data_IF_714446804277
#
_entry.id   IF_714446804277
#
_cell.length_a   1.000
_cell.length_b   1.000
_cell.length_c   1.000
_cell.angle_alpha   90.00
_cell.angle_beta   90.00
_cell.angle_gamma   90.00
#
_symmetry.space_group_name_H-M   'P 1'
#
loop_
_entity.id
_entity.type
_entity.pdbx_description
1 polymer ?
#
# COMPACT_ATOMS: atom_id res chain seq x y z
N UNK A 1 8.97 -11.40 -15.28
CA UNK A 1 9.81 -9.90 -15.71
C UNK A 1 8.89 -9.13 -15.01
N UNK A 2 7.91 -8.65 -14.98
CA UNK A 2 6.84 -7.88 -14.08
C UNK A 2 7.12 -7.85 -12.97
N UNK A 3 7.45 -9.28 -12.14
CA UNK A 3 7.44 -8.94 -10.81
C UNK A 3 8.76 -8.93 -9.99
N UNK A 4 10.33 -9.30 -11.03
CA UNK A 4 11.32 -9.20 -10.85
C UNK A 4 11.76 -7.58 -11.16
N UNK A 5 11.06 -6.74 -12.41
CA UNK A 5 10.72 -5.16 -12.04
C UNK A 5 10.35 -4.51 -10.94
N UNK A 6 9.28 -5.21 -10.48
CA UNK A 6 8.98 -4.31 -9.61
C UNK A 6 9.68 -4.67 -7.80
N UNK A 7 10.36 -6.31 -7.75
CA UNK A 7 11.68 -6.11 -6.41
C UNK A 7 12.69 -5.48 -6.95
N UNK A 8 12.83 -4.54 -7.96
CA UNK A 8 14.36 -4.23 -8.32
C UNK A 8 14.13 -2.82 -8.16
N UNK A 9 12.63 -2.21 -8.27
CA UNK A 9 12.17 -0.96 -8.49
C UNK A 9 11.85 -0.79 -6.89
N UNK A 10 11.42 -1.54 -6.26
CA UNK A 10 10.45 -1.45 -4.35
C UNK A 10 12.21 -1.50 -3.69
N UNK A 11 13.25 -2.03 -4.29
CA UNK A 11 14.67 -2.02 -3.64
C UNK A 11 15.13 -0.80 -3.81
N UNK A 12 14.96 -0.58 -5.22
CA UNK A 12 15.93 0.90 -5.56
C UNK A 12 15.40 1.81 -4.65
N UNK A 13 13.80 1.96 -4.60
CA UNK A 13 13.06 3.29 -4.34
C UNK A 13 12.97 3.25 -2.64
N UNK A 14 13.25 1.82 -2.17
CA UNK A 14 13.50 2.16 -0.48
C UNK A 14 11.88 2.18 -0.34
N UNK A 15 11.91 1.58 1.05
CA UNK A 15 10.21 1.51 2.19
C UNK A 15 9.43 2.68 2.08
N UNK A 16 8.20 2.65 2.17
CA UNK A 16 7.39 3.75 2.60
C UNK A 16 7.99 3.94 4.19
N UNK A 17 7.70 5.57 4.50
CA UNK A 17 7.67 6.42 5.52
C UNK A 17 7.58 5.74 6.70
N UNK A 18 8.07 4.99 7.96
CA UNK A 18 7.47 4.05 8.68
C UNK A 18 7.23 2.28 8.47
N UNK A 19 7.35 2.47 7.06
CA UNK A 19 7.13 0.72 7.45
C UNK A 19 7.98 -0.30 8.03
N UNK A 20 9.28 0.22 8.26
CA UNK A 20 9.98 -1.01 8.63
C UNK A 20 10.91 0.40 10.14
N UNK A 21 10.56 -0.34 11.40
CA UNK A 21 10.90 0.38 12.54
C UNK A 21 12.47 0.06 12.74
N UNK A 22 13.21 1.02 13.05
CA UNK A 22 14.73 0.51 13.65
C UNK A 22 15.18 1.12 14.57
N UNK A 23 15.80 0.03 15.51
CA UNK A 23 16.96 0.76 16.68
C UNK A 23 17.89 1.31 16.87
N UNK A 24 18.24 1.90 17.48
CA UNK A 24 19.63 2.68 18.10
C UNK A 24 20.60 2.24 16.51
N UNK A 25 20.95 1.18 17.05
CA UNK A 25 21.88 0.30 15.96
C UNK A 25 21.27 0.03 14.66
N UNK A 26 20.26 0.32 14.27
CA UNK A 26 19.95 0.64 12.51
C UNK A 26 18.84 -0.88 12.27
N UNK A 27 18.93 -1.93 13.39
CA UNK A 27 18.26 -3.10 12.94
C UNK A 27 16.48 -2.90 13.30
N UNK A 28 16.19 -3.71 12.19
CA UNK A 28 14.82 -3.83 11.65
C UNK A 28 13.95 -4.58 13.31
N UNK A 29 13.15 -3.82 13.92
CA UNK A 29 12.61 -4.46 15.06
C UNK A 29 11.50 -4.80 15.01
N UNK A 30 10.44 -3.82 14.17
CA UNK A 30 8.61 -4.25 13.93
C UNK A 30 8.79 -3.73 12.26
N UNK A 31 7.71 -4.62 11.55
CA UNK A 31 7.27 -4.19 10.71
C UNK A 31 5.75 -3.74 10.87
N UNK A 32 5.29 -2.80 10.03
CA UNK A 32 4.38 -2.18 10.15
C UNK A 32 3.05 -2.39 8.78
N UNK A 33 1.98 -2.94 9.18
CA UNK A 33 0.86 -2.87 7.76
C UNK A 33 0.49 -1.56 7.83
N UNK A 34 0.43 -1.75 6.40
CA UNK A 34 -0.13 -0.30 5.59
C UNK A 34 -1.57 -0.95 5.05
N UNK A 35 -3.18 -1.03 5.62
CA UNK A 35 -3.98 -1.72 4.98
C UNK A 35 -4.70 -0.47 4.17
N UNK A 36 -4.87 -1.38 2.78
CA UNK A 36 -5.46 -0.85 1.63
C UNK A 36 -6.59 0.00 2.24
N UNK A 37 -6.58 1.45 1.36
CA UNK A 37 -8.16 2.60 1.51
C UNK A 37 -9.52 2.02 1.46
N UNK A 38 -9.49 0.63 0.72
CA UNK A 38 -10.87 0.15 0.38
C UNK A 38 -11.13 -1.05 -0.39
N UNK A 39 -10.78 -2.27 0.45
CA UNK A 39 -10.87 -3.71 0.48
C UNK A 39 -12.15 -3.47 -1.14
N UNK A 40 -13.49 -3.15 -0.79
CA UNK A 40 -14.37 -3.55 -1.70
C UNK A 40 -13.96 -2.95 -3.24
N UNK A 41 -13.32 -1.94 -3.54
CA UNK A 41 -12.62 -1.64 -4.77
C UNK A 41 -11.70 -2.73 -5.17
N UNK A 42 -10.81 -2.90 -4.14
CA UNK A 42 -9.79 -3.74 -4.30
C UNK A 42 -10.35 -4.90 -5.18
N UNK A 43 -11.21 -5.63 -4.35
CA UNK A 43 -12.00 -6.82 -4.36
C UNK A 43 -12.64 -6.54 -6.28
N UNK A 44 -13.02 -5.64 -6.42
CA UNK A 44 -13.66 -5.19 -7.55
C UNK A 44 -12.43 -5.31 -8.81
N UNK A 45 -11.35 -4.77 -8.36
CA UNK A 45 -10.38 -4.53 -9.66
C UNK A 45 -10.21 -6.16 -9.95
N UNK A 46 -10.01 -6.91 -8.45
CA UNK A 46 -9.79 -8.49 -8.42
C UNK A 46 -10.79 -8.95 -9.83
N UNK A 47 -12.24 -8.89 -9.43
CA UNK A 47 -12.78 -9.49 -10.76
C UNK A 47 -12.85 -8.89 -11.80
N UNK A 48 -12.11 -7.66 -12.30
CA UNK A 48 -11.98 -7.11 -13.77
C UNK A 48 -11.28 -7.80 -14.19
N UNK A 49 -9.93 -7.80 -13.44
CA UNK A 49 -8.52 -8.85 -13.47
C UNK A 49 -8.90 -10.02 -13.92
N UNK A 50 -9.45 -11.07 -13.53
CA UNK A 50 -9.49 -11.99 -13.84
C UNK A 50 -10.96 -12.26 -15.25
N UNK A 51 -11.77 -11.56 -14.91
CA UNK A 51 -12.64 -11.61 -16.78
C UNK A 51 -11.84 -11.37 -17.43
N UNK A 52 -10.34 -10.02 -17.69
CA UNK A 52 -9.78 -9.42 -18.38
C UNK A 52 -8.85 -10.66 -18.46
N UNK A 53 -8.63 -12.02 -17.56
CA UNK A 53 -7.75 -13.03 -17.77
C UNK A 53 -7.76 -14.12 -18.44
N UNK A 54 -9.14 -14.27 -18.87
CA UNK A 54 -9.99 -15.05 -20.08
C UNK A 54 -9.48 -14.91 -21.07
N UNK A 55 -9.66 -13.20 -21.91
CA UNK A 55 -9.00 -12.94 -22.81
C UNK A 55 -7.68 -12.98 -22.90
N UNK A 56 -6.62 -12.62 -21.76
CA UNK A 56 -5.63 -13.00 -21.45
C UNK A 56 -4.82 -14.58 -22.18
N UNK A 57 -4.91 -15.09 -21.67
CA UNK A 57 -5.15 -16.54 -21.52
C UNK A 57 -5.90 -17.50 -23.15
N UNK A 58 -7.10 -16.86 -22.89
CA UNK A 58 -7.98 -17.46 -24.22
C UNK A 58 -7.16 -17.04 -25.31
N UNK A 59 -6.75 -15.97 -25.75
CA UNK A 59 -5.66 -15.08 -26.95
C UNK A 59 -4.95 -16.26 -27.48
N UNK A 60 -4.17 -17.33 -26.81
CA UNK A 60 -3.35 -18.39 -27.01
C UNK A 60 -4.29 -19.50 -27.94
N UNK A 61 -5.21 -19.60 -27.60
CA UNK A 61 -6.30 -20.61 -28.22
C UNK A 61 -6.71 -20.72 -29.63
N UNK A 62 -6.20 -21.85 -30.31
CA UNK A 62 -6.37 -21.79 -32.32
C UNK A 62 -7.39 -22.64 -32.22
N UNK A 63 -8.46 -23.18 -31.34
CA UNK A 63 -9.49 -23.83 -31.12
C UNK A 63 -10.40 -23.72 -30.12
N UNK A 64 -11.64 -23.87 -30.90
CA UNK A 64 -12.81 -23.97 -29.36
C UNK A 64 -12.98 -24.64 -28.39
N UNK A 65 -12.11 -26.08 -28.68
CA UNK A 65 -11.79 -27.06 -27.39
C UNK A 65 -11.21 -26.51 -26.90
N UNK A 66 -9.80 -26.09 -27.52
CA UNK A 66 -8.26 -25.52 -26.60
C UNK A 66 -9.12 -24.44 -25.82
N UNK A 67 -9.75 -23.38 -26.62
CA UNK A 67 -10.46 -22.11 -25.76
C UNK A 67 -11.14 -22.93 -24.50
N UNK A 68 -12.15 -24.02 -24.49
CA UNK A 68 -13.02 -24.27 -23.50
C UNK A 68 -11.72 -24.83 -22.27
N UNK A 69 -10.71 -26.04 -22.74
CA UNK A 69 -9.90 -26.12 -21.67
C UNK A 69 -8.98 -25.43 -21.12
N UNK A 70 -8.45 -23.68 -22.37
CA UNK A 70 -8.01 -22.86 -21.24
C UNK A 70 -8.88 -22.34 -20.27
N UNK A 71 -10.27 -22.18 -20.74
CA UNK A 71 -11.24 -21.14 -19.34
C UNK A 71 -11.25 -21.93 -18.03
N UNK A 72 -11.37 -23.59 -18.27
CA UNK A 72 -11.80 -24.33 -17.23
C UNK A 72 -10.19 -24.04 -16.18
N UNK A 73 -8.87 -24.12 -16.85
CA UNK A 73 -7.72 -24.03 -15.86
C UNK A 73 -7.68 -22.72 -15.45
N UNK A 74 -8.12 -22.11 -15.49
CA UNK A 74 -7.79 -20.51 -15.46
C UNK A 74 -9.03 -19.96 -14.74
N UNK A 75 -10.00 -20.83 -14.38
CA UNK A 75 -10.86 -20.86 -13.48
C UNK A 75 -10.23 -21.68 -12.23
N UNK A 76 -10.30 -22.98 -12.22
CA UNK A 76 -10.30 -23.69 -11.65
C UNK A 76 -9.03 -23.47 -10.58
N UNK A 77 -7.49 -23.03 -10.68
CA UNK A 77 -6.37 -22.42 -10.31
C UNK A 77 -6.37 -21.09 -9.36
N UNK A 78 -6.99 -20.10 -9.63
CA UNK A 78 -7.12 -18.63 -9.02
C UNK A 78 -8.36 -19.41 -7.94
N UNK A 79 -9.33 -19.32 -8.18
CA UNK A 79 -10.60 -20.12 -6.97
C UNK A 79 -9.84 -21.39 -6.21
N UNK A 80 -8.94 -22.09 -6.16
CA UNK A 80 -8.54 -23.48 -5.35
C UNK A 80 -7.14 -22.49 -4.60
N UNK A 81 -6.66 -21.45 -5.28
CA UNK A 81 -5.53 -20.68 -4.47
C UNK A 81 -6.24 -19.60 -3.90
N UNK A 82 -7.25 -19.23 -4.16
CA UNK A 82 -8.25 -18.29 -2.79
C UNK A 82 -8.65 -19.12 -1.30
N UNK A 83 -9.49 -20.58 -1.98
CA UNK A 83 -9.89 -21.19 -0.73
C UNK A 83 -8.86 -21.39 0.30
N UNK A 84 -7.53 -22.21 -0.79
CA UNK A 84 -6.44 -22.37 0.41
C UNK A 84 -5.93 -21.46 1.04
N UNK A 85 -6.09 -19.59 0.74
CA UNK A 85 -5.45 -19.35 0.95
C UNK A 85 -6.23 -18.44 2.37
N UNK A 86 -7.67 -18.50 1.79
CA UNK A 86 -8.79 -18.77 2.83
C UNK A 86 -9.04 -19.47 3.68
N UNK A 87 -8.30 -21.03 3.65
CA UNK A 87 -8.01 -21.69 4.75
C UNK A 87 -6.95 -21.40 5.46
N UNK A 88 -6.05 -21.25 4.89
CA UNK A 88 -4.52 -21.20 5.94
C UNK A 88 -4.48 -19.90 6.96
N UNK A 89 -5.30 -18.72 6.17
CA UNK A 89 -5.31 -16.99 6.76
C UNK A 89 -6.47 -17.46 8.48
N UNK A 90 -7.55 -18.43 8.09
CA UNK A 90 -8.01 -18.52 8.91
C UNK A 90 -8.03 -19.43 10.18
N UNK A 91 -7.08 -20.30 9.60
CA UNK A 91 -6.62 -21.32 10.49
C UNK A 91 -5.13 -20.48 12.04
N UNK A 92 -4.54 -19.58 11.02
CA UNK A 92 -3.06 -19.25 11.37
C UNK A 92 -3.63 -17.89 12.14
N UNK A 93 -4.51 -17.18 11.57
CA UNK A 93 -4.93 -15.47 12.27
C UNK A 93 -6.25 -15.69 12.76
N UNK A 94 -7.10 -16.58 12.74
CA UNK A 94 -8.74 -16.65 13.57
C UNK A 94 -9.95 -16.48 12.70
N UNK A 95 -9.06 -15.38 11.61
CA UNK A 95 -9.96 -15.43 10.76
C UNK A 95 -9.58 -15.03 9.48
N UNK A 96 -10.17 -14.91 8.30
CA UNK A 96 -9.71 -15.08 6.75
C UNK A 96 -8.95 -13.70 6.44
N UNK A 97 -7.99 -13.65 5.88
CA UNK A 97 -7.26 -12.39 5.39
C UNK A 97 -7.69 -12.20 3.95
N UNK A 98 -8.86 -11.04 3.89
CA UNK A 98 -10.02 -11.06 2.76
C UNK A 98 -8.19 -10.24 1.79
N UNK A 99 -7.68 -9.35 1.90
CA UNK A 99 -6.17 -8.80 1.44
C UNK A 99 -5.58 -9.81 0.99
N UNK A 100 -4.98 -11.01 0.95
CA UNK A 100 -4.64 -12.31 1.05
C UNK A 100 -5.33 -13.00 0.24
N UNK A 101 -6.57 -12.99 0.49
CA UNK A 101 -7.66 -13.91 -0.47
C UNK A 101 -7.67 -12.99 -1.73
N UNK A 102 -7.59 -12.01 -1.93
CA UNK A 102 -7.82 -10.93 -3.26
C UNK A 102 -5.80 -11.33 -4.15
N UNK A 103 -4.90 -11.49 -3.45
CA UNK A 103 -3.86 -11.69 -3.60
C UNK A 103 -3.53 -13.07 -4.18
N UNK A 104 -4.28 -14.36 -3.06
CA UNK A 104 -4.29 -15.45 -3.91
C UNK A 104 -5.13 -16.16 -5.06
N UNK A 105 -6.01 -14.96 -5.50
CA UNK A 105 -6.74 -15.30 -6.63
C UNK A 105 -5.68 -14.83 -8.04
N UNK A 106 -5.35 -13.85 -7.86
CA UNK A 106 -4.54 -13.02 -8.94
C UNK A 106 -2.91 -14.22 -8.96
N UNK A 107 -2.61 -14.55 -7.92
CA UNK A 107 -1.42 -15.74 -7.80
C UNK A 107 -1.82 -16.68 -8.71
N UNK A 108 -3.12 -17.47 -8.17
CA UNK A 108 -3.27 -18.54 -9.04
C UNK A 108 -3.79 -18.46 -10.55
N UNK A 109 -4.26 -17.50 -10.75
CA UNK A 109 -4.02 -16.78 -12.15
C UNK A 109 -2.91 -16.50 -13.04
N UNK A 110 -1.51 -15.90 -12.33
CA UNK A 110 -0.17 -15.80 -12.87
C UNK A 110 0.28 -16.93 -12.79
N UNK A 111 -0.08 -17.84 -12.07
CA UNK A 111 0.89 -19.28 -12.14
C UNK A 111 0.06 -19.99 -12.81
N UNK A 112 -1.10 -20.28 -13.55
CA UNK A 112 -1.23 -21.29 -14.58
C UNK A 112 -1.30 -20.78 -16.20
N UNK A 113 -0.66 -19.38 -15.76
CA UNK A 113 -0.93 -18.54 -17.10
C UNK A 113 0.28 -19.23 -18.36
N UNK A 114 1.41 -19.97 -17.63
CA UNK A 114 2.52 -20.41 -18.15
C UNK A 114 2.27 -21.76 -18.97
N UNK A 115 1.30 -22.68 -18.61
CA UNK A 115 0.43 -23.56 -18.56
C UNK A 115 -1.09 -23.88 -18.63
N UNK A 116 -1.78 -23.22 -19.05
CA UNK A 116 -3.16 -22.50 -18.95
C UNK A 116 -4.03 -23.33 -20.07
N UNK A 117 -2.40 -23.68 -21.52
CA UNK A 117 -3.28 -24.66 -22.43
C UNK A 117 -3.04 -26.00 -22.39
N UNK A 118 -1.70 -26.50 -22.02
CA UNK A 118 -1.19 -27.70 -21.80
C UNK A 118 -1.41 -28.65 -20.50
N UNK A 119 -2.03 -28.17 -19.48
CA UNK A 119 -2.07 -28.82 -18.08
C UNK A 119 -3.52 -29.11 -18.30
N UNK A 120 -4.04 -30.37 -17.45
CA UNK A 120 -5.25 -31.03 -17.57
C UNK A 120 -6.04 -29.77 -15.76
N UNK A 121 -7.18 -30.15 -15.31
CA UNK A 121 -7.70 -29.66 -14.61
C UNK A 121 -7.15 -29.96 -13.20
N UNK A 122 -6.28 -31.44 -12.82
CA UNK A 122 -5.55 -32.02 -11.73
C UNK A 122 -4.49 -30.90 -11.50
N UNK A 123 -3.43 -30.85 -12.77
CA UNK A 123 -2.31 -30.05 -12.50
C UNK A 123 -2.55 -28.59 -12.28
N UNK A 124 -4.09 -28.04 -12.74
CA UNK A 124 -4.26 -26.72 -12.08
C UNK A 124 -5.03 -26.62 -10.77
N UNK A 125 -5.23 -27.98 -10.52
CA UNK A 125 -5.86 -27.80 -8.93
C UNK A 125 -4.82 -27.60 -7.88
N UNK A 126 -3.49 -28.72 -8.69
CA UNK A 126 -1.86 -28.48 -7.73
C UNK A 126 -1.29 -26.92 -7.72
N UNK A 127 -1.47 -26.69 -9.02
CA UNK A 127 -0.69 -25.41 -8.92
C UNK A 127 -1.67 -24.05 -8.35
N UNK A 128 -2.85 -24.22 -8.24
CA UNK A 128 -3.86 -23.38 -7.19
C UNK A 128 -3.21 -23.52 -6.07
N UNK A 129 -3.45 -24.63 -5.58
CA UNK A 129 -3.15 -25.20 -3.97
C UNK A 129 -1.90 -24.37 -3.75
N UNK A 130 -0.43 -24.47 -4.44
CA UNK A 130 0.77 -24.58 -3.99
C UNK A 130 0.40 -22.70 -4.16
N UNK A 131 0.10 -22.18 -5.18
CA UNK A 131 0.15 -20.66 -5.09
C UNK A 131 -0.55 -20.11 -4.01
N UNK A 132 -1.75 -20.12 -3.58
CA UNK A 132 -2.00 -20.05 -2.68
C UNK A 132 -1.42 -19.75 -1.02
N UNK A 133 -0.49 -20.75 -1.34
CA UNK A 133 0.35 -20.76 0.39
C UNK A 133 1.50 -19.87 -0.08
N UNK A 134 1.77 -19.96 -1.22
CA UNK A 134 3.06 -19.25 -1.86
C UNK A 134 2.96 -17.58 -1.50
N UNK A 135 1.68 -17.55 -1.81
CA UNK A 135 1.87 -16.06 -1.93
C UNK A 135 1.34 -15.42 -0.47
N UNK A 136 1.03 -15.65 0.40
CA UNK A 136 1.29 -15.86 1.88
C UNK A 136 2.84 -15.44 2.70
N UNK A 137 3.39 -16.80 2.43
CA UNK A 137 4.56 -16.96 2.14
C UNK A 137 5.54 -16.15 1.57
N UNK A 138 5.62 -15.78 0.12
CA UNK A 138 6.19 -14.78 -0.13
C UNK A 138 5.87 -13.17 0.18
N UNK A 139 4.72 -12.83 0.44
CA UNK A 139 4.66 -11.35 1.37
C UNK A 139 5.20 -11.29 2.93
N UNK A 140 4.85 -12.44 3.18
CA UNK A 140 5.57 -12.25 4.82
C UNK A 140 7.34 -11.98 4.85
N UNK A 141 7.62 -13.03 3.53
CA UNK A 141 9.39 -13.31 2.84
C UNK A 141 9.97 -12.03 2.82
N UNK A 142 9.03 -10.88 1.88
CA UNK A 142 9.94 -9.73 1.36
C UNK A 142 9.49 -9.01 2.63
N UNK A 143 8.28 -9.04 3.54
CA UNK A 143 8.48 -8.21 4.74
C UNK A 143 9.55 -8.41 5.59
N UNK A 144 9.76 -9.56 6.20
CA UNK A 144 10.33 -10.23 7.69
C UNK A 144 11.61 -10.61 7.24
N UNK A 145 11.83 -10.48 5.76
CA UNK A 145 13.61 -11.60 5.83
C UNK A 145 14.21 -10.36 4.77
N UNK A 146 13.80 -10.17 3.80
CA UNK A 146 14.34 -9.17 2.79
C UNK A 146 14.15 -7.73 2.94
N UNK A 147 13.31 -7.72 3.91
CA UNK A 147 13.19 -5.83 4.26
C UNK A 147 12.82 -5.26 2.86
N UNK A 148 12.01 -6.00 1.96
CA UNK A 148 11.87 -5.43 0.23
C UNK A 148 10.32 -4.16 0.77
N UNK A 149 10.22 -3.51 1.00
CA UNK A 149 8.61 -2.68 1.22
C UNK A 149 7.37 -2.89 -0.38
N UNK A 150 7.32 -4.26 -0.34
CA UNK A 150 6.09 -4.20 -1.49
C UNK A 150 4.63 -3.87 -1.20
N UNK A 151 4.38 -2.61 -1.64
CA UNK A 151 3.09 -2.04 -1.47
C UNK A 151 1.90 -3.20 -1.54
N UNK A 152 1.93 -3.38 -2.70
CA UNK A 152 0.67 -4.98 -3.09
C UNK A 152 0.51 -5.99 -3.01
N UNK A 153 1.94 -6.57 -2.63
CA UNK A 153 2.39 -8.01 -2.97
C UNK A 153 2.64 -8.31 -4.28
N UNK A 154 2.75 -7.36 -5.25
CA UNK A 154 3.29 -7.94 -6.74
C UNK A 154 4.56 -8.71 -6.94
N UNK A 155 5.70 -8.64 -5.71
CA UNK A 155 6.82 -9.54 -6.23
C UNK A 155 5.77 -10.90 -5.54
N UNK A 156 5.50 -11.49 -4.51
CA UNK A 156 4.91 -12.70 -4.44
C UNK A 156 4.01 -12.72 -5.08
N UNK A 157 3.16 -12.24 -5.97
CA UNK A 157 1.83 -12.44 -7.02
C UNK A 157 2.98 -13.03 -8.14
N UNK A 158 3.42 -11.86 -8.65
CA UNK A 158 3.88 -11.88 -10.30
C UNK A 158 5.18 -12.76 -10.36
N UNK A 159 6.38 -12.80 -9.36
CA UNK A 159 7.92 -12.87 -9.31
C UNK A 159 7.81 -14.39 -8.83
N UNK A 160 7.26 -14.41 -7.85
CA UNK A 160 7.37 -15.93 -6.85
C UNK A 160 6.09 -17.22 -7.76
N UNK A 161 5.21 -16.42 -7.80
CA UNK A 161 4.00 -17.48 -8.93
C UNK A 161 4.14 -17.66 -10.03
N UNK A 162 4.48 -16.80 -10.84
CA UNK A 162 5.52 -16.21 -12.27
C UNK A 162 6.46 -17.64 -12.67
N UNK A 163 7.65 -17.64 -11.69
CA UNK A 163 8.41 -18.44 -11.37
C UNK A 163 7.88 -19.73 -11.12
N UNK A 164 6.95 -20.15 -10.43
CA UNK A 164 5.96 -21.62 -9.46
C UNK A 164 5.21 -21.84 -11.00
N UNK A 165 4.44 -20.48 -11.87
CA UNK A 165 3.93 -21.72 -12.79
C UNK A 165 4.67 -21.76 -13.84
N UNK A 166 6.11 -21.15 -14.62
CA UNK A 166 6.72 -21.78 -15.32
C UNK A 166 7.35 -23.23 -14.98
N UNK A 167 7.40 -23.79 -13.91
CA UNK A 167 8.51 -24.37 -13.07
C UNK A 167 6.87 -25.65 -13.55
N UNK A 168 5.74 -25.47 -13.09
CA UNK A 168 4.50 -26.31 -13.05
C UNK A 168 4.42 -26.87 -14.55
N UNK A 169 4.89 -26.01 -15.35
CA UNK A 169 4.84 -26.51 -17.16
C UNK A 169 5.69 -27.86 -17.34
N UNK A 170 6.96 -27.69 -16.66
CA UNK A 170 7.75 -28.89 -16.54
C UNK A 170 7.38 -30.10 -15.95
N UNK A 171 6.24 -29.76 -14.92
CA UNK A 171 5.93 -30.63 -14.39
C UNK A 171 4.53 -31.34 -14.28
N UNK A 172 3.83 -30.45 -14.99
CA UNK A 172 1.69 -31.03 -14.98
C UNK A 172 1.63 -30.43 -16.55
N UNK A 173 2.75 -30.40 -17.65
CA UNK A 173 2.39 -30.48 -19.00
C UNK A 173 1.87 -31.76 -19.36
N UNK A 174 0.92 -32.03 -19.98
CA UNK A 174 -0.29 -33.48 -20.57
C UNK A 174 -0.31 -33.16 -21.63
N UNK A 175 0.00 -34.82 -22.42
CA UNK A 175 -0.48 -34.87 -23.68
C UNK A 175 -2.21 -35.23 -23.90
N UNK A 176 -3.06 -34.80 -23.05
CA UNK A 176 -4.44 -34.75 -23.01
C UNK A 176 -4.77 -33.96 -23.26
N UNK A 177 -4.00 -32.81 -22.70
CA UNK A 177 -4.09 -31.16 -23.43
C UNK A 177 -4.87 -31.30 -24.79
N UNK A 178 -5.70 -30.42 -25.00
CA UNK A 178 -6.04 -29.79 -26.52
C UNK A 178 -4.91 -29.25 -27.46
N UNK A 179 -3.75 -28.29 -26.84
CA UNK A 179 -3.05 -27.32 -27.31
C UNK A 179 -1.52 -28.54 -27.68
N UNK A 180 -1.48 -29.47 -26.44
CA UNK A 180 -0.32 -30.86 -26.99
C UNK A 180 -0.92 -31.66 -28.09
N UNK A 181 -1.70 -32.06 -28.29
CA UNK A 181 -2.54 -32.91 -29.18
C UNK A 181 -2.03 -32.37 -30.87
N UNK A 182 -1.77 -30.56 -31.32
CA UNK A 182 -2.06 -30.21 -32.13
C UNK A 182 -0.41 -29.85 -32.72
N UNK A 183 0.24 -29.99 -31.79
CA UNK A 183 2.31 -29.70 -31.94
C UNK A 183 2.93 -30.32 -32.34
N UNK A 184 3.07 -31.65 -32.87
CA UNK A 184 4.12 -32.49 -33.16
C UNK A 184 3.87 -33.22 -34.21
N UNK A 185 2.91 -32.92 -35.41
CA UNK A 185 2.76 -33.95 -36.52
C UNK A 185 3.08 -33.72 -37.46
N UNK A 186 3.02 -32.12 -38.00
CA UNK A 186 2.98 -31.91 -39.64
C UNK A 186 4.35 -30.89 -39.91
N UNK A 187 5.21 -30.38 -38.89
CA UNK A 187 6.57 -29.76 -39.33
C UNK A 187 6.39 -28.07 -39.57
N UNK A 188 4.62 -28.07 -38.84
CA UNK A 188 3.96 -26.47 -39.23
C UNK A 188 3.89 -25.40 -38.21
N UNK A 189 4.58 -25.75 -37.15
CA UNK A 189 4.14 -24.72 -35.83
C UNK A 189 4.86 -24.15 -35.07
N UNK A 190 4.52 -22.39 -35.30
CA UNK A 190 4.80 -21.46 -35.26
C UNK A 190 4.01 -20.79 -34.34
N UNK A 191 3.52 -21.73 -33.02
CA UNK A 191 2.65 -21.32 -31.85
C UNK A 191 3.34 -21.13 -30.69
N UNK A 192 2.90 -19.95 -29.96
CA UNK A 192 3.27 -20.05 -28.44
C UNK A 192 3.16 -21.02 -27.52
N UNK A 193 2.55 -21.97 -28.22
CA UNK A 193 2.18 -23.35 -27.12
C UNK A 193 3.32 -24.73 -27.53
N UNK A 194 4.18 -24.61 -28.42
CA UNK A 194 5.74 -25.81 -28.61
C UNK A 194 5.85 -25.86 -27.05
N UNK A 195 5.93 -27.21 -26.53
CA UNK A 195 6.56 -27.93 -25.30
C UNK A 195 7.06 -29.02 -25.91
N UNK A 196 8.24 -29.31 -25.29
CA UNK A 196 9.14 -30.43 -26.23
C UNK A 196 8.55 -31.70 -25.32
N UNK A 197 8.09 -31.75 -24.14
CA UNK A 197 7.28 -33.04 -24.17
C UNK A 197 6.32 -33.08 -22.76
N UNK A 198 5.66 -33.95 -22.71
CA UNK A 198 5.29 -34.19 -21.41
C UNK A 198 5.87 -34.07 -20.14
N UNK A 199 5.23 -33.20 -19.23
CA UNK A 199 5.72 -33.11 -18.19
C UNK A 199 6.39 -34.10 -16.91
N UNK A 200 7.05 -33.97 -15.84
CA UNK A 200 7.79 -34.70 -15.15
C UNK A 200 6.42 -35.44 -14.75
N UNK A 201 5.62 -35.59 -14.02
CA UNK A 201 4.81 -36.54 -13.72
C UNK A 201 3.79 -36.79 -14.10
N UNK A 202 4.04 -36.72 -15.58
CA UNK A 202 2.96 -37.28 -16.77
C UNK A 202 4.03 -37.93 -17.47
N UNK A 203 5.11 -38.78 -17.30
CA UNK A 203 6.15 -39.67 -17.96
C UNK A 203 7.25 -38.59 -18.91
N UNK A 204 7.06 -37.61 -18.82
CA UNK A 204 8.07 -36.70 -19.74
C UNK A 204 9.58 -36.53 -19.61
N UNK A 205 9.67 -37.41 -18.56
CA UNK A 205 10.89 -36.89 -18.09
C UNK A 205 11.83 -35.71 -17.62
N UNK A 206 12.59 -35.19 -17.22
CA UNK A 206 13.29 -33.86 -16.58
C UNK A 206 13.16 -32.91 -17.89
N UNK A 207 13.36 -33.43 -19.17
CA UNK A 207 13.07 -32.59 -20.33
C UNK A 207 12.83 -31.23 -20.64
N UNK A 208 11.46 -31.65 -20.68
CA UNK A 208 10.55 -30.19 -20.21
C UNK A 208 10.98 -29.02 -18.86
N UNK A 209 10.90 -30.09 -17.83
CA UNK A 209 11.51 -29.35 -16.75
C UNK A 209 12.82 -28.24 -17.06
N UNK A 210 13.93 -28.91 -17.66
CA UNK A 210 14.90 -28.25 -17.86
C UNK A 210 14.99 -27.45 -18.76
N UNK A 211 14.16 -26.78 -19.76
CA UNK A 211 13.89 -25.82 -20.68
C UNK A 211 12.96 -24.69 -19.84
N UNK A 212 12.26 -25.03 -19.48
CA UNK A 212 11.54 -24.27 -18.14
C UNK A 212 12.59 -23.59 -17.85
N UNK A 213 13.01 -24.22 -16.69
CA UNK A 213 14.24 -23.70 -15.64
C UNK A 213 15.12 -22.50 -16.63
N UNK A 214 15.53 -23.04 -17.52
CA UNK A 214 16.61 -22.73 -18.37
C UNK A 214 16.27 -21.11 -19.04
N UNK A 215 14.93 -21.21 -19.78
CA UNK A 215 14.17 -19.87 -20.20
C UNK A 215 13.74 -19.02 -18.95
N UNK A 216 13.54 -19.81 -17.73
CA UNK A 216 13.35 -18.92 -16.81
C UNK A 216 14.56 -18.30 -16.32
N UNK A 217 15.34 -18.63 -15.90
CA UNK A 217 16.67 -18.09 -15.93
C UNK A 217 17.87 -17.25 -16.61
N UNK A 218 17.42 -17.27 -17.59
CA UNK A 218 17.48 -16.15 -19.10
C UNK A 218 17.08 -15.17 -19.24
N UNK A 219 15.39 -15.38 -18.89
CA UNK A 219 14.40 -14.34 -18.96
C UNK A 219 14.98 -13.55 -17.57
N UNK A 220 15.20 -13.68 -16.30
CA UNK A 220 15.07 -13.48 -15.26
C UNK A 220 16.24 -12.32 -15.23
N UNK A 221 17.38 -13.42 -15.64
CA UNK A 221 19.00 -12.60 -15.76
C UNK A 221 19.20 -10.99 -16.85
N UNK A 222 18.24 -11.49 -17.72
CA UNK A 222 17.82 -10.26 -19.20
C UNK A 222 16.85 -9.02 -18.19
N UNK A 223 16.15 -9.73 -17.44
CA UNK A 223 15.20 -8.27 -16.84
C UNK A 223 16.10 -7.45 -15.68
N UNK A 224 16.66 -8.66 -14.70
CA UNK A 224 17.26 -8.32 -13.84
C UNK A 224 18.56 -7.08 -14.57
N UNK A 225 19.09 -7.31 -15.41
CA UNK A 225 20.47 -6.17 -15.96
C UNK A 225 19.62 -5.23 -16.65
N UNK A 226 18.51 -5.30 -17.63
CA UNK A 226 18.02 -3.91 -18.22
C UNK A 226 17.48 -3.23 -17.06
N UNK A 227 16.32 -3.85 -16.61
CA UNK A 227 16.31 -2.90 -15.23
C UNK A 227 16.20 -2.54 -14.18
N UNK A 228 17.93 -2.85 -13.79
CA UNK A 228 18.16 -2.16 -13.37
C UNK A 228 19.36 -0.93 -14.04
N UNK A 229 19.70 -1.23 -15.09
CA UNK A 229 20.11 -0.08 -15.80
C UNK A 229 18.63 1.25 -16.12
N UNK A 230 18.05 0.79 -16.24
CA UNK A 230 16.66 1.67 -16.63
C UNK A 230 16.64 2.51 -15.20
N UNK A 231 16.44 2.07 -14.05
CA UNK A 231 16.38 2.26 -13.16
C UNK A 231 16.98 3.52 -12.73
N UNK A 232 18.07 3.14 -13.00
CA UNK A 232 19.70 3.85 -12.62
C UNK A 232 19.95 5.02 -13.56
N UNK A 233 19.32 4.53 -15.04
CA UNK A 233 18.93 6.28 -16.00
C UNK A 233 17.94 6.72 -15.40
N UNK A 234 16.57 6.50 -14.79
CA UNK A 234 15.84 7.46 -14.45
C UNK A 234 16.61 7.91 -13.04
N UNK A 235 16.98 7.48 -11.89
CA UNK A 235 17.06 7.75 -10.97
C UNK A 235 18.54 8.95 -11.23
N UNK A 236 19.15 8.92 -12.23
CA UNK A 236 20.34 9.92 -12.70
C UNK A 236 19.91 10.91 -12.95
N UNK A 237 18.52 11.41 -13.89
CA UNK A 237 18.02 11.99 -14.41
C UNK A 237 16.80 12.92 -14.08
N UNK A 238 15.96 12.29 -13.31
CA UNK A 238 14.41 12.57 -12.53
C UNK A 238 14.64 12.74 -11.24
N UNK A 239 15.55 11.26 -10.65
CA UNK A 239 15.02 10.82 -9.12
C UNK A 239 14.60 9.95 -8.87
N UNK A 240 14.30 9.16 -8.22
CA UNK A 240 13.31 7.57 -8.08
C UNK A 240 11.96 8.00 -6.86
N UNK A 241 12.48 8.79 -5.88
CA UNK A 241 11.38 9.03 -5.12
C UNK A 241 11.19 10.49 -4.78
N UNK A 242 10.04 11.33 -4.28
CA UNK A 242 9.57 12.13 -3.90
C UNK A 242 10.27 12.60 -2.30
N UNK A 243 10.17 14.03 -2.30
CA UNK A 243 10.50 14.51 -0.31
C UNK A 243 9.69 13.86 0.96
N UNK A 244 10.09 13.51 1.54
CA UNK A 244 9.46 13.03 2.64
C UNK A 244 7.86 14.04 3.05
N UNK A 245 8.67 15.06 2.76
CA UNK A 245 7.06 16.06 2.89
C UNK A 245 6.11 15.77 1.75
N UNK A 246 6.46 15.16 1.04
CA UNK A 246 5.25 15.47 -0.65
C UNK A 246 4.66 13.92 0.12
N UNK A 247 5.46 12.98 0.45
CA UNK A 247 5.25 11.27 0.98
C UNK A 247 4.32 11.50 1.55
N UNK A 248 4.10 12.32 3.00
CA UNK A 248 3.18 12.76 3.90
C UNK A 248 2.14 13.09 3.44
N UNK A 249 1.91 14.31 2.61
CA UNK A 249 1.24 15.44 1.94
C UNK A 249 -0.06 14.12 1.31
N UNK A 250 1.02 13.50 0.51
CA UNK A 250 0.36 12.71 -0.43
C UNK A 250 0.39 12.78 -1.99
N UNK A 251 0.72 11.97 -2.95
CA UNK A 251 1.13 12.56 -4.47
C UNK A 251 0.00 13.26 -5.31
N UNK A 252 -1.41 12.79 -4.62
CA UNK A 252 -2.82 13.35 -5.88
C UNK A 252 -2.86 14.83 -6.02
N UNK A 253 -2.24 15.91 -4.90
CA UNK A 253 -1.73 16.72 -4.74
C UNK A 253 -0.59 17.82 -5.23
N UNK A 254 0.48 17.31 -5.33
CA UNK A 254 1.50 16.97 -6.13
C UNK A 254 2.13 16.57 -7.19
N UNK A 255 1.63 16.03 -7.71
CA UNK A 255 1.56 15.55 -9.31
C UNK A 255 0.69 15.74 -9.99
N UNK A 256 -0.86 15.52 -9.65
CA UNK A 256 -1.90 15.68 -10.41
C UNK A 256 -2.62 17.08 -10.33
N UNK A 257 -2.40 17.78 -9.16
CA UNK A 257 -2.48 18.70 -8.87
C UNK A 257 -4.43 18.38 -8.25
N UNK A 258 -4.81 17.40 -7.88
CA UNK A 258 -5.92 17.12 -7.25
C UNK A 258 -6.61 16.80 -5.97
N UNK A 259 -6.97 16.91 -5.32
CA UNK A 259 -7.95 17.16 -4.07
C UNK A 259 -7.30 15.41 -3.73
N UNK A 260 -6.97 15.27 -2.92
CA UNK A 260 -6.80 13.70 -2.56
C UNK A 260 -7.65 12.62 -3.17
N UNK A 261 -7.48 11.83 -3.71
CA UNK A 261 -8.66 10.32 -4.03
C UNK A 261 -9.40 9.75 -3.05
N UNK A 262 -8.67 10.21 -1.95
CA UNK A 262 -9.33 9.50 -0.55
C UNK A 262 -9.99 10.29 0.42
N UNK A 263 -10.59 11.66 -0.32
CA UNK A 263 -10.99 12.81 0.51
C UNK A 263 -12.30 12.40 0.86
N UNK A 264 -12.63 12.26 2.31
CA UNK A 264 -13.97 11.52 3.21
C UNK A 264 -13.63 10.31 3.63
N UNK A 265 -12.59 9.13 3.16
CA UNK A 265 -12.67 8.39 4.25
C UNK A 265 -11.86 8.70 5.41
N UNK A 266 -12.52 8.22 6.55
CA UNK A 266 -11.62 7.87 7.91
C UNK A 266 -10.85 7.31 7.70
N UNK A 267 -9.67 8.26 8.71
CA UNK A 267 -8.43 7.12 8.89
C UNK A 267 -9.21 6.29 9.76
N UNK A 268 -8.81 5.04 9.24
CA UNK A 268 -8.92 3.87 10.37
C UNK A 268 -7.49 4.09 11.35
N UNK A 269 -7.99 3.89 12.81
CA UNK A 269 -6.85 4.54 13.31
C UNK A 269 -6.52 2.98 13.63
N UNK A 270 -5.46 3.04 12.79
CA UNK A 270 -4.08 1.67 12.97
C UNK A 270 -3.61 2.10 14.24
N UNK A 271 -4.00 1.15 15.16
CA UNK A 271 -3.28 1.11 16.56
C UNK A 271 -1.96 1.01 16.70
N UNK A 272 -1.20 1.97 15.69
CA UNK A 272 0.33 2.16 15.64
C UNK A 272 1.08 2.55 16.62
N UNK A 273 1.01 2.18 17.68
CA UNK A 273 2.41 2.98 17.91
C UNK A 273 3.92 2.90 16.93
N UNK A 274 3.65 3.88 16.07
CA UNK A 274 4.47 4.17 15.99
C UNK A 274 5.41 4.95 16.66
N UNK A 275 6.20 4.43 17.76
CA UNK A 275 7.39 5.53 17.89
C UNK A 275 8.14 5.31 17.08
N UNK A 276 7.95 6.84 16.23
CA UNK A 276 9.14 7.35 15.93
C UNK A 276 10.10 7.97 17.24
N UNK A 277 11.10 6.86 17.81
CA UNK A 277 11.98 7.30 17.84
C UNK A 277 13.22 7.66 16.45
N UNK A 278 13.02 8.56 16.08
CA UNK A 278 14.21 9.31 15.81
C UNK A 278 14.21 10.49 15.39
N UNK A 279 15.02 11.38 15.76
CA UNK A 279 15.85 12.78 15.73
C UNK A 279 15.07 13.67 16.45
N UNK A 280 15.25 13.89 17.69
CA UNK A 280 15.30 14.80 18.83
C UNK A 280 16.49 15.71 18.71
N UNK A 281 16.86 16.41 17.43
CA UNK A 281 17.58 17.56 16.95
C UNK A 281 17.60 18.31 16.07
N UNK A 282 16.23 19.40 16.58
CA UNK A 282 15.79 20.53 15.97
C UNK A 282 15.29 21.36 16.84
N UNK A 283 15.87 21.94 17.36
CA UNK A 283 15.62 23.11 18.63
C UNK A 283 14.68 24.35 17.12
N UNK A 284 14.06 24.07 16.44
CA UNK A 284 13.23 24.85 15.53
C UNK A 284 12.42 25.61 15.37
N UNK A 285 11.51 24.87 16.04
CA UNK A 285 10.09 25.45 16.67
C UNK A 285 9.87 26.64 17.67
N UNK A 286 11.45 26.88 18.39
CA UNK A 286 10.98 28.25 19.03
C UNK A 286 11.57 29.73 18.59
N UNK A 287 12.75 29.17 17.55
CA UNK A 287 13.36 30.22 17.27
C UNK A 287 12.62 30.89 15.66
N UNK A 288 12.11 29.73 15.03
CA UNK A 288 10.93 30.31 14.27
C UNK A 288 9.51 31.25 14.43
N UNK A 289 9.01 30.97 15.77
CA UNK A 289 8.00 31.40 16.44
C UNK A 289 8.52 33.33 16.68
N UNK A 290 10.31 33.12 17.07
CA UNK A 290 9.88 34.73 17.32
C UNK A 290 10.46 35.37 16.05
N UNK A 291 10.99 34.50 14.90
CA UNK A 291 11.12 35.42 13.77
C UNK A 291 9.94 35.64 13.05
N UNK A 292 8.53 35.30 13.32
CA UNK A 292 7.33 35.87 12.72
C UNK A 292 7.76 37.67 12.51
N UNK A 293 7.58 38.04 11.18
CA UNK A 293 7.75 39.36 10.79
C UNK A 293 6.48 40.41 11.50
N UNK A 294 6.80 41.56 11.70
CA UNK A 294 5.88 42.63 12.51
C UNK A 294 4.12 42.79 11.27
N UNK A 295 4.57 42.25 10.45
CA UNK A 295 3.55 42.20 9.10
C UNK A 295 2.44 41.33 9.44
N UNK A 296 3.09 39.64 9.64
CA UNK A 296 2.84 38.59 10.21
C UNK A 296 1.89 38.71 11.34
N UNK A 297 2.62 39.04 12.44
CA UNK A 297 2.26 39.57 14.51
C UNK A 297 0.70 40.35 13.83
N UNK A 298 0.82 41.50 12.80
CA UNK A 298 0.12 42.26 12.88
C UNK A 298 -1.43 41.81 11.92
N UNK A 299 -0.80 40.82 11.22
CA UNK A 299 -2.06 40.38 10.37
C UNK A 299 -3.19 39.06 10.99
N UNK A 300 -2.21 38.72 12.31
CA UNK A 300 -3.18 37.58 13.14
C UNK A 300 -4.39 38.54 13.70
N UNK A 301 -5.54 38.15 13.75
CA UNK A 301 -6.70 37.80 14.15
C UNK A 301 -6.31 38.39 15.52
N UNK A 302 -6.67 39.31 16.01
CA UNK A 302 -6.62 39.62 18.16
C UNK A 302 -7.52 38.76 18.81
N UNK A 303 -7.03 37.38 19.60
CA UNK A 303 -8.03 36.53 20.05
C UNK A 303 -8.20 37.33 21.85
N UNK A 304 -9.44 37.73 22.07
CA UNK A 304 -10.10 38.31 23.28
C UNK A 304 -9.90 37.36 24.12
N UNK A 305 -8.79 37.41 25.23
CA UNK A 305 -8.73 36.58 26.32
C UNK A 305 -10.31 36.58 27.23
N UNK A 306 -11.11 35.34 27.40
CA UNK A 306 -12.14 35.02 28.27
C UNK A 306 -11.23 34.93 29.58
N UNK A 307 -11.81 35.13 30.81
CA UNK A 307 -11.34 34.75 32.35
C UNK A 307 -11.20 33.13 31.97
N UNK A 308 -9.96 32.80 32.80
CA UNK A 308 -9.47 31.79 32.86
C UNK A 308 -9.92 30.40 34.05
N UNK A 309 -11.31 30.47 34.17
CA UNK A 309 -12.12 29.58 35.23
C UNK A 309 -12.72 28.99 35.06
N UNK A 310 -12.80 27.24 34.73
CA UNK A 310 -13.22 26.20 34.91
C UNK A 310 -14.27 25.85 35.84
N UNK A 311 -15.55 26.32 36.03
CA UNK A 311 -15.95 25.44 37.07
C UNK A 311 -15.71 24.23 37.64
N UNK A 312 -15.08 23.16 36.64
CA UNK A 312 -15.15 21.82 36.68
C UNK A 312 -13.45 21.65 36.98
N UNK A 313 -12.61 22.84 36.51
CA UNK A 313 -11.47 22.34 36.08
C UNK A 313 -11.10 21.60 34.95
N UNK A 314 -12.19 21.13 33.85
CA UNK A 314 -11.79 20.47 33.06
C UNK A 314 -12.40 21.59 31.24
N UNK A 315 -10.99 21.10 30.70
CA UNK A 315 -10.94 21.88 29.28
C UNK A 315 -10.90 20.46 28.51
N UNK A 316 -11.63 21.88 27.45
CA UNK A 316 -11.73 20.75 26.15
C UNK A 316 -10.49 21.71 24.77
N UNK A 317 -10.04 21.28 24.86
CA UNK A 317 -8.83 21.90 23.22
C UNK A 317 -9.13 21.33 21.95
N UNK A 318 -9.81 22.46 21.36
CA UNK A 318 -9.95 22.36 19.69
C UNK A 318 -8.58 22.56 19.25
N UNK A 319 -8.32 21.64 18.41
CA UNK A 319 -6.68 22.34 17.68
C UNK A 319 -7.18 22.14 15.96
N UNK A 320 -7.17 23.46 15.26
CA UNK A 320 -7.52 23.13 13.73
C UNK A 320 -6.39 22.99 12.92
N UNK A 321 -5.61 22.26 12.30
CA UNK A 321 -4.51 22.54 11.48
C UNK A 321 -4.08 21.61 10.19
N UNK A 322 -3.25 22.07 9.65
CA UNK A 322 -2.59 21.38 8.39
C UNK A 322 -2.59 19.98 8.44
N UNK A 323 -3.50 18.82 7.91
CA UNK A 323 -3.10 17.68 8.02
C UNK A 323 -1.92 17.00 8.13
N UNK A 324 -0.71 17.34 7.14
CA UNK A 324 0.92 17.50 7.28
C UNK A 324 1.22 17.61 8.40
N UNK A 325 0.81 18.33 9.64
CA UNK A 325 1.65 18.75 10.50
C UNK A 325 0.79 17.70 11.55
N UNK A 326 -0.17 16.73 11.20
CA UNK A 326 -0.74 15.97 12.27
C UNK A 326 0.07 15.20 13.43
N UNK A 327 1.25 14.14 12.42
CA UNK A 327 1.89 13.74 13.41
C UNK A 327 3.12 14.26 14.45
N UNK A 328 3.11 15.59 14.00
CA UNK A 328 4.00 16.01 14.90
C UNK A 328 3.79 16.38 15.86
N UNK A 329 2.17 17.08 15.79
CA UNK A 329 1.25 17.52 16.85
C UNK A 329 0.91 16.59 17.64
N UNK A 330 0.53 14.67 17.11
CA UNK A 330 0.62 14.11 18.03
C UNK A 330 1.00 13.35 18.83
N UNK A 331 2.47 13.70 18.13
CA UNK A 331 3.83 13.51 19.39
C UNK A 331 4.02 14.22 20.32
N UNK A 332 3.61 15.70 20.29
CA UNK A 332 4.10 16.72 20.89
C UNK A 332 2.88 16.92 21.95
N UNK A 333 1.47 16.09 21.79
CA UNK A 333 0.75 15.49 22.38
C UNK A 333 0.88 14.08 23.56
N UNK A 334 1.49 13.29 23.20
CA UNK A 334 1.97 12.68 23.81
C UNK A 334 3.04 12.94 24.52
N UNK A 335 4.27 13.30 24.44
CA UNK A 335 5.46 14.47 25.11
C UNK A 335 5.06 14.73 26.54
N UNK A 336 3.63 15.46 26.35
CA UNK A 336 3.39 16.37 27.47
C UNK A 336 1.98 15.34 28.45
N UNK A 337 1.74 14.14 27.97
CA UNK A 337 1.00 13.19 28.58
C UNK A 337 -0.30 13.10 28.26
N UNK A 338 -1.02 13.93 27.70
CA UNK A 338 -2.23 13.19 26.51
C UNK A 338 -2.24 12.19 26.39
N UNK A 339 -2.86 11.39 26.26
CA UNK A 339 -3.09 10.15 26.22
C UNK A 339 -4.47 9.78 25.23
N UNK A 340 -5.42 10.73 25.20
CA UNK A 340 -6.53 10.43 24.67
C UNK A 340 -7.05 12.09 23.86
N UNK A 341 -6.97 11.39 22.19
CA UNK A 341 -7.11 12.40 21.17
C UNK A 341 -8.55 12.36 20.36
N UNK A 342 -9.40 12.80 20.20
CA UNK A 342 -10.23 12.81 19.08
C UNK A 342 -9.96 13.36 17.41
N UNK A 343 -9.88 12.89 16.84
CA UNK A 343 -9.38 13.43 15.35
C UNK A 343 -10.26 13.37 14.16
N UNK A 344 -10.61 14.11 13.84
CA UNK A 344 -11.33 14.42 12.66
C UNK A 344 -11.03 15.14 11.34
N UNK A 345 -10.98 14.57 10.41
CA UNK A 345 -10.12 15.52 8.66
C UNK A 345 -11.71 16.21 8.35
N UNK A 346 -11.42 17.56 8.65
CA UNK A 346 -12.16 18.78 8.27
C UNK A 346 -11.59 19.62 6.77
N UNK A 347 -12.59 20.08 6.06
CA UNK A 347 -12.29 21.11 5.28
C UNK A 347 -12.50 22.70 5.61
N UNK A 348 -11.07 23.22 5.24
CA UNK A 348 -11.68 24.79 5.72
C UNK A 348 -11.71 25.49 4.99
N UNK A 349 -12.41 26.37 5.25
CA UNK A 349 -12.42 27.93 4.22
C UNK A 349 -11.54 28.71 4.85
N UNK A 350 -10.84 29.79 4.26
CA UNK A 350 -10.67 30.99 4.46
C UNK A 350 -9.58 31.97 3.55
N UNK A 351 -8.81 32.52 3.75
CA UNK A 351 -7.91 33.94 3.23
C UNK A 351 -7.15 33.19 2.74
N UNK A 352 -6.96 31.97 2.76
CA UNK A 352 -5.81 31.43 2.11
C UNK A 352 -6.02 30.48 0.49
N UNK A 353 -6.02 31.54 -0.13
CA UNK A 353 -6.89 31.02 -2.10
C UNK A 353 -5.61 29.72 -1.88
N UNK A 354 -6.50 28.67 -2.41
CA UNK A 354 -5.36 27.49 -2.78
C UNK A 354 -4.82 27.95 -4.07
N UNK A 355 -3.30 27.68 -4.34
CA UNK A 355 -2.73 27.73 -5.55
C UNK A 355 -4.10 27.46 -6.82
N UNK A 356 -4.23 28.29 -7.98
CA UNK A 356 -5.41 27.85 -8.82
C UNK A 356 -5.14 26.65 -9.46
N UNK A 357 -6.01 25.72 -8.92
CA UNK A 357 -5.88 24.13 -9.57
C UNK A 357 -6.63 24.29 -10.62
N UNK A 358 -5.75 24.04 -12.09
CA UNK A 358 -6.77 23.77 -13.33
C UNK A 358 -7.27 22.37 -13.65
N UNK A 359 -8.43 22.07 -14.08
CA UNK A 359 -9.04 21.08 -14.00
C UNK A 359 -9.54 21.08 -16.15
N UNK A 360 -9.00 20.44 -16.56
CA UNK A 360 -9.32 20.62 -18.14
C UNK A 360 -8.91 21.99 -18.49
N UNK A 361 -8.16 22.78 -18.39
CA UNK A 361 -7.30 24.21 -18.57
C UNK A 361 -8.44 25.05 -18.05
N UNK A 362 -9.37 24.65 -17.48
CA UNK A 362 -10.37 26.15 -16.27
C UNK A 362 -10.14 26.16 -14.95
N UNK A 363 -9.20 27.09 -14.68
CA UNK A 363 -9.44 27.14 -12.84
C UNK A 363 -10.49 26.75 -12.13
N UNK A 364 -10.17 26.23 -11.13
CA UNK A 364 -10.53 25.52 -9.86
C UNK A 364 -10.87 27.09 -8.75
N UNK A 365 -11.57 27.81 -8.45
CA UNK A 365 -11.67 28.33 -7.16
C UNK A 365 -11.52 27.16 -6.13
N UNK A 366 -10.71 26.41 -5.54
CA UNK A 366 -10.63 25.72 -4.45
C UNK A 366 -10.78 26.35 -2.90
N UNK A 367 -11.73 26.76 -3.10
CA UNK A 367 -12.26 26.95 -1.62
C UNK A 367 -11.92 26.19 -0.74
N UNK A 368 -11.88 25.26 -1.03
CA UNK A 368 -12.05 23.96 0.31
C UNK A 368 -10.29 23.50 0.54
N UNK A 369 -9.71 23.81 2.00
CA UNK A 369 -8.59 22.90 2.05
C UNK A 369 -8.29 21.71 2.77
N UNK A 370 -7.74 20.75 2.97
CA UNK A 370 -7.83 19.63 3.50
C UNK A 370 -7.45 20.12 5.03
N UNK A 371 -8.02 19.75 6.30
CA UNK A 371 -7.20 19.93 7.39
C UNK A 371 -7.55 19.14 8.67
N UNK A 372 -7.18 18.93 9.89
CA UNK A 372 -7.37 17.88 10.75
C UNK A 372 -7.60 19.10 11.99
N UNK A 373 -8.80 18.75 12.82
CA UNK A 373 -9.69 19.22 13.56
C UNK A 373 -9.12 18.11 14.43
N UNK A 374 -8.34 18.25 15.77
CA UNK A 374 -8.06 17.47 16.79
C UNK A 374 -8.23 17.94 18.29
N UNK A 375 -8.76 17.27 19.09
CA UNK A 375 -9.72 17.80 20.49
C UNK A 375 -9.22 16.82 21.17
N UNK A 376 -9.12 17.62 22.46
CA UNK A 376 -8.25 17.13 23.90
C UNK A 376 -8.97 17.29 25.06
N UNK A 377 -9.79 16.40 25.56
CA UNK A 377 -10.09 17.34 27.04
C UNK A 377 -8.83 16.61 28.25
N UNK A 378 -8.75 17.74 28.77
CA UNK A 378 -7.48 17.87 30.39
C UNK A 378 -8.45 18.39 31.15
N UNK A 379 -7.50 18.03 32.20
CA UNK A 379 -7.92 18.14 33.57
C UNK A 379 -6.72 18.26 34.47
N UNK A 380 -5.56 17.63 34.58
CA UNK A 380 -4.44 17.21 35.17
C UNK A 380 -3.35 18.24 34.25
N UNK A 381 -3.68 18.33 33.11
CA UNK A 381 -2.63 18.66 32.61
C UNK A 381 -3.08 20.32 32.31
N UNK A 382 -1.84 21.58 32.09
CA UNK A 382 -2.56 22.78 32.04
C UNK A 382 -2.86 22.45 31.03
N UNK A 383 -3.90 23.28 30.76
CA UNK A 383 -4.20 24.12 29.15
C UNK A 383 -2.86 25.14 28.72
N UNK A 384 -2.18 25.92 29.32
CA UNK A 384 -1.05 26.91 28.64
C UNK A 384 -0.10 25.67 28.22
N UNK A 385 0.60 24.55 28.92
CA UNK A 385 0.84 22.98 28.53
C UNK A 385 0.57 22.82 27.22
N UNK A 386 -0.22 22.38 27.31
CA UNK A 386 -1.18 21.96 25.26
C UNK A 386 -1.20 23.20 24.70
N UNK A 387 -1.79 24.40 24.76
CA UNK A 387 -1.33 25.48 23.92
C UNK A 387 0.02 25.35 23.14
N UNK A 388 1.33 25.30 24.59
CA UNK A 388 2.29 25.51 24.12
C UNK A 388 3.44 24.48 22.84
N UNK A 389 3.08 23.66 23.65
CA UNK A 389 2.84 22.07 22.74
C UNK A 389 2.74 22.83 21.10
N UNK A 390 1.85 22.57 21.15
CA UNK A 390 0.64 22.62 19.74
C UNK A 390 1.10 23.77 18.85
N UNK A 391 1.69 25.17 19.56
CA UNK A 391 2.01 26.28 19.20
C UNK A 391 3.51 26.20 18.30
N UNK A 392 4.44 25.47 19.20
CA UNK A 392 5.44 25.23 18.74
C UNK A 392 5.76 24.05 17.43
N UNK A 393 5.01 23.09 17.41
CA UNK A 393 4.98 21.91 16.27
C UNK A 393 4.22 22.63 15.27
N UNK A 394 2.97 23.73 15.55
CA UNK A 394 2.20 23.79 14.72
C UNK A 394 2.71 24.98 13.41
N UNK A 395 3.31 25.60 13.99
CA UNK A 395 4.39 27.10 13.68
C UNK A 395 5.19 26.73 12.32
N UNK A 396 4.46 27.11 11.02
CA UNK A 396 4.96 27.30 9.80
C UNK A 396 5.73 29.02 9.98
N UNK A 397 5.11 30.11 10.31
CA UNK A 397 5.43 31.05 9.87
C UNK A 397 4.70 31.97 8.60
N UNK A 398 3.78 31.10 8.26
CA UNK A 398 2.86 31.20 7.05
C UNK A 398 1.19 31.09 7.41
N UNK A 399 0.46 32.01 6.78
CA UNK A 399 -0.84 32.05 7.07
C UNK A 399 -1.47 30.87 6.88
N UNK A 400 -2.18 30.06 8.15
CA UNK A 400 -2.95 29.22 7.75
C UNK A 400 -2.60 28.07 8.23
N UNK A 401 -1.40 28.27 9.52
CA UNK A 401 -0.91 27.08 10.37
C UNK A 401 -2.15 26.71 11.28
N UNK A 402 -2.96 27.36 11.60
CA UNK A 402 -4.16 26.59 12.41
C UNK A 402 -4.47 27.54 13.06
N UNK A 403 -5.51 27.03 13.87
CA UNK A 403 -6.36 27.49 15.55
C UNK A 403 -6.45 26.97 16.38
N UNK A 404 -6.23 27.58 17.81
CA UNK A 404 -6.79 26.86 18.74
C UNK A 404 -7.87 27.31 19.72
N UNK A 405 -8.58 26.32 19.82
CA UNK A 405 -9.81 26.95 21.04
C UNK A 405 -9.54 25.99 22.50
N UNK A 406 -10.31 26.84 23.20
CA UNK A 406 -10.09 26.24 24.22
C UNK A 406 -11.82 27.01 24.79
N UNK A 407 -11.98 25.37 25.38
CA UNK A 407 -13.53 25.58 25.74
C UNK A 407 -13.92 24.89 27.74
N UNK A 408 -14.64 25.75 28.40
CA UNK A 408 -14.68 25.01 29.41
C UNK A 408 -16.12 23.44 29.53
N UNK A 409 -15.60 22.19 30.21
CA UNK A 409 -16.03 21.58 30.20
C UNK A 409 -17.17 21.55 31.49
N UNK A 410 -18.61 21.77 31.36
CA UNK A 410 -19.36 21.67 32.80
C UNK A 410 -19.23 19.77 33.67
N UNK A 411 -19.00 18.80 32.44
CA UNK A 411 -19.26 17.97 32.89
C UNK A 411 -18.85 16.76 31.89
N UNK A 412 -18.24 15.65 32.56
CA UNK A 412 -17.60 14.36 31.68
C UNK A 412 -18.02 12.99 32.76
N UNK A 413 -18.22 12.55 31.77
CA UNK A 413 -19.18 10.98 32.54
C UNK A 413 -18.53 9.81 31.28
N UNK A 414 -18.07 9.07 32.58
CA UNK A 414 -17.01 7.91 31.86
C UNK A 414 -18.45 6.90 31.56
N UNK A 415 -18.50 6.64 30.41
CA UNK A 415 -19.54 5.57 29.88
C UNK A 415 -19.52 4.27 30.21
N UNK A 416 -18.57 3.57 30.92
CA UNK A 416 -17.84 2.03 31.54
C UNK A 416 -18.43 2.56 32.89
N UNK A 417 -18.18 3.91 33.74
CA UNK A 417 -18.37 3.52 35.16
C UNK A 417 -19.73 4.53 35.45
N UNK A 418 -20.33 5.31 34.67
CA UNK A 418 -20.78 6.78 35.44
C UNK A 418 -20.98 7.45 35.85
N UNK A 419 -19.03 7.40 36.40
CA UNK A 419 -18.64 8.52 37.16
C UNK A 419 -18.44 9.75 35.85
#
# INVERSE_FOLDING_TARGET
VGGITAFIGAAMLGPRIGKFVKDSNGKITKVNAFPGHNLPLGCLGVFILWLGWYGFNGAAATSVEELGSIFVTTTIAPSIATVVCMIFTWVKYGKPDVSMCLNASLAGLVAVTAGCDVVDAFGSIVIGAVSGLLVVFGVWFCDNKIHVDDPVGAVAVHMMNGIWGTIAVGLFATKSAPAFARGYGDGVTYGANQIAGAGLFYGGGFSQLGLQLLGMLCTAAFTAVTITITFLVIKAIFGLRVSEEEEIIGLDATEHGLPSAYAGFSIMDIDNTMTMEQNANTNLGVEEYDRASAAQKAAAVKVVKAPDVSPSGIYKVVIIAKLSRYDKLRKAMNDIGVTGMTVTQVMGCGIQKGAGEKYRGVELDATLLPKVKVEVVVSSIPVDTVIAAAKKTLYTGHIGDGKIFVYNVDRVVKVRTGE
#
